data_IF_462603867220
#
_entry.id   IF_462603867220
#
_cell.length_a   1.000
_cell.length_b   1.000
_cell.length_c   1.000
_cell.angle_alpha   90.00
_cell.angle_beta   90.00
_cell.angle_gamma   90.00
#
_symmetry.space_group_name_H-M   'P 1'
#
loop_
_entity.id
_entity.type
_entity.pdbx_description
1 polymer ?
#
# COMPACT_ATOMS: atom_id res chain seq x y z
N UNK A 1 -1.73 -11.60 -16.98
CA UNK A 1 -0.15 -10.62 -16.22
C UNK A 1 -0.51 -10.34 -15.08
N UNK A 2 0.02 -10.48 -14.55
CA UNK A 2 0.03 -10.41 -12.49
C UNK A 2 0.38 -8.60 -12.39
N UNK A 3 -0.48 -7.97 -12.32
CA UNK A 3 -0.28 -6.21 -12.03
C UNK A 3 -0.18 -6.58 -10.83
N UNK A 4 -0.06 -7.18 -9.42
CA UNK A 4 0.35 -6.79 -7.89
C UNK A 4 1.42 -7.43 -8.27
N UNK A 5 2.80 -6.50 -8.85
CA UNK A 5 3.70 -7.50 -8.51
C UNK A 5 4.59 -6.00 -7.22
N UNK A 6 5.80 -6.68 -7.89
CA UNK A 6 6.78 -5.10 -7.24
C UNK A 6 6.56 -3.91 -7.77
N UNK A 7 5.84 -2.85 -6.91
CA UNK A 7 5.11 -1.99 -7.23
C UNK A 7 6.05 -0.75 -6.19
N UNK A 8 6.34 -0.64 -5.17
CA UNK A 8 7.45 0.51 -4.65
C UNK A 8 8.58 -0.24 -3.92
N UNK A 9 9.46 1.27 -4.57
CA UNK A 9 11.13 0.72 -3.82
C UNK A 9 11.34 2.40 -2.86
N UNK A 10 11.71 2.33 -1.51
CA UNK A 10 12.67 3.45 -1.00
C UNK A 10 13.16 2.69 0.06
N UNK A 11 14.15 4.09 -0.01
CA UNK A 11 15.32 3.45 1.29
C UNK A 11 14.79 4.28 2.46
N UNK A 12 14.57 2.96 3.46
CA UNK A 12 14.15 3.23 5.01
C UNK A 12 14.78 4.71 5.75
N UNK A 13 15.17 5.89 5.94
CA UNK A 13 15.48 6.82 6.49
C UNK A 13 15.92 6.21 8.06
N UNK A 14 14.97 5.40 8.56
CA UNK A 14 15.41 5.09 9.98
C UNK A 14 16.21 3.88 9.63
N UNK A 15 16.18 3.05 8.99
CA UNK A 15 17.91 1.75 8.91
C UNK A 15 18.55 1.68 7.72
N UNK A 16 17.95 3.07 6.99
CA UNK A 16 18.97 2.91 5.68
C UNK A 16 19.26 1.88 4.63
N UNK A 17 18.02 0.77 5.09
CA UNK A 17 18.39 -0.28 3.70
C UNK A 17 17.10 -0.09 3.10
N UNK A 18 16.87 -0.79 1.35
CA UNK A 18 16.31 -1.20 1.04
C UNK A 18 14.72 -1.56 1.43
N UNK A 19 13.58 -0.54 0.79
CA UNK A 19 12.24 -1.17 1.71
C UNK A 19 11.46 -1.63 -0.33
N UNK A 20 11.21 -2.71 0.00
CA UNK A 20 10.09 -3.15 -1.25
C UNK A 20 9.39 -3.73 -0.98
N UNK A 21 8.24 -3.23 -1.34
CA UNK A 21 6.76 -3.76 -1.68
C UNK A 21 6.15 -5.26 -2.60
N UNK A 22 5.90 -5.95 -2.39
CA UNK A 22 5.12 -6.79 -2.85
C UNK A 22 3.99 -7.32 -2.92
N UNK A 23 2.82 -6.75 -4.07
CA UNK A 23 1.31 -7.26 -4.20
C UNK A 23 1.52 -8.91 -4.07
N UNK A 24 0.11 -9.21 -4.05
CA UNK A 24 -0.20 -10.76 -3.54
C UNK A 24 -0.35 -11.19 -4.71
N UNK A 25 0.21 -10.81 -6.26
CA UNK A 25 0.33 -12.07 -7.64
C UNK A 25 -0.22 -11.33 -8.53
N UNK A 26 -1.64 -10.93 -7.71
CA UNK A 26 -2.91 -10.90 -8.82
C UNK A 26 -4.02 -12.04 -8.30
N UNK A 27 -5.09 -12.01 -9.78
CA UNK A 27 -6.15 -13.29 -9.16
C UNK A 27 -7.31 -13.21 -8.60
N UNK A 28 -7.47 -11.94 -8.16
CA UNK A 28 -8.51 -12.14 -7.61
C UNK A 28 -9.33 -12.01 -6.60
N UNK A 29 -9.14 -11.62 -5.24
CA UNK A 29 -9.21 -11.78 -4.04
C UNK A 29 -8.20 -13.13 -3.39
N UNK A 30 -6.70 -13.12 -3.62
CA UNK A 30 -5.43 -13.92 -3.55
C UNK A 30 -5.64 -15.47 -3.25
N UNK A 31 -6.31 -15.74 -4.82
CA UNK A 31 -7.30 -17.18 -4.12
C UNK A 31 -6.54 -19.01 -3.26
N UNK A 32 -5.31 -17.94 -3.52
CA UNK A 32 -4.14 -19.20 -3.03
C UNK A 32 -3.27 -18.61 -1.40
N UNK A 33 -3.77 -17.43 -1.41
CA UNK A 33 -3.53 -17.06 0.62
C UNK A 33 -2.34 -16.88 0.86
N UNK A 34 -1.60 -15.84 -0.61
CA UNK A 34 -0.27 -15.80 -0.91
C UNK A 34 0.55 -14.34 -0.04
N UNK A 35 -0.40 -13.64 0.34
CA UNK A 35 -0.35 -12.68 1.42
C UNK A 35 -0.22 -13.33 2.83
N UNK A 36 -0.43 -13.85 3.04
CA UNK A 36 -0.64 -14.47 4.45
C UNK A 36 0.73 -15.80 4.59
N UNK A 37 0.70 -16.67 3.55
CA UNK A 37 2.02 -17.39 3.89
C UNK A 37 3.34 -17.00 3.71
N UNK A 38 3.70 -16.94 5.41
CA UNK A 38 5.13 -16.64 5.85
C UNK A 38 6.70 -16.88 5.06
N UNK A 39 5.83 -17.59 4.25
CA UNK A 39 7.02 -18.51 2.71
C UNK A 39 6.77 -17.88 1.46
N UNK A 40 6.12 -16.90 1.44
CA UNK A 40 5.78 -16.37 -0.13
C UNK A 40 6.19 -15.04 0.23
N UNK A 41 6.94 -14.22 -1.01
CA UNK A 41 7.28 -13.62 -0.96
C UNK A 41 6.23 -12.30 -1.50
N UNK A 42 5.39 -12.89 -1.92
CA UNK A 42 3.85 -12.03 -2.77
C UNK A 42 3.62 -11.66 -1.25
N UNK A 43 2.71 -10.08 -1.25
CA UNK A 43 1.81 -9.99 -0.36
C UNK A 43 2.50 -9.36 1.00
N UNK A 44 3.83 -9.14 0.61
CA UNK A 44 5.01 -8.34 1.64
C UNK A 44 5.61 -6.80 1.67
N UNK A 45 6.00 -6.30 2.82
CA UNK A 45 6.81 -4.76 3.03
C UNK A 45 8.19 -5.64 3.30
N UNK A 46 9.49 -5.81 2.72
CA UNK A 46 10.94 -6.57 2.72
C UNK A 46 11.65 -5.63 2.90
N UNK A 47 12.48 -5.17 3.94
CA UNK A 47 13.57 -4.75 3.75
C UNK A 47 14.77 -5.60 3.28
N UNK A 48 15.90 -4.87 2.64
CA UNK A 48 17.09 -5.19 1.82
C UNK A 48 18.48 -4.90 2.43
N UNK A 49 18.92 -5.16 3.29
CA UNK A 49 20.68 -5.13 3.21
C UNK A 49 21.59 -5.09 2.20
N UNK A 50 21.15 -3.91 1.67
CA UNK A 50 21.88 -3.60 0.19
C UNK A 50 23.37 -3.31 0.63
N UNK A 51 23.69 -3.60 1.52
CA UNK A 51 25.05 -2.93 1.91
C UNK A 51 26.28 -4.25 2.26
N UNK A 52 25.30 -5.41 2.87
CA UNK A 52 25.94 -6.78 2.08
C UNK A 52 26.34 -7.41 0.72
N UNK A 53 27.35 -7.43 0.39
CA UNK A 53 28.06 -7.50 -1.24
C UNK A 53 27.58 -8.86 -1.53
N UNK A 54 26.86 -9.65 -2.29
CA UNK A 54 26.69 -10.50 -2.82
C UNK A 54 26.62 -10.58 -4.76
N UNK A 55 27.49 -11.04 -4.66
CA UNK A 55 27.59 -11.55 -6.46
C UNK A 55 26.86 -12.80 -6.61
N UNK A 56 25.52 -12.76 -7.49
CA UNK A 56 24.71 -13.64 -7.73
C UNK A 56 24.68 -13.39 -9.31
N UNK A 57 25.63 -14.51 -9.97
CA UNK A 57 25.31 -15.16 -11.25
C UNK A 57 23.84 -15.59 -11.59
N UNK A 58 23.08 -15.05 -12.42
CA UNK A 58 21.99 -15.85 -12.65
C UNK A 58 21.61 -15.72 -11.32
N UNK A 59 20.65 -15.71 -10.87
CA UNK A 59 19.82 -15.12 -9.63
C UNK A 59 18.62 -16.11 -10.22
N UNK A 60 18.21 -17.57 -9.57
CA UNK A 60 16.86 -18.08 -9.76
C UNK A 60 15.80 -17.33 -9.74
N UNK A 61 14.98 -17.89 -10.40
CA UNK A 61 13.29 -16.90 -10.36
C UNK A 61 12.42 -18.01 -9.37
N UNK A 62 12.37 -17.44 -7.98
CA UNK A 62 11.56 -17.97 -6.73
C UNK A 62 10.35 -17.55 -6.47
N UNK A 63 9.66 -18.09 -6.04
CA UNK A 63 8.32 -17.32 -5.00
C UNK A 63 8.32 -17.26 -3.66
N UNK A 64 9.27 -18.41 -3.31
CA UNK A 64 9.42 -18.83 -1.73
C UNK A 64 10.83 -18.24 -1.29
N UNK A 65 10.47 -17.88 -0.06
CA UNK A 65 11.81 -17.27 0.83
C UNK A 65 12.93 -18.45 1.00
N UNK A 66 12.43 -20.14 1.41
CA UNK A 66 13.14 -20.84 1.31
C UNK A 66 13.98 -21.18 0.54
N UNK A 67 13.67 -21.03 -1.00
CA UNK A 67 14.18 -21.08 -2.36
C UNK A 67 15.02 -20.44 -2.84
N UNK A 68 15.26 -18.68 -2.02
CA UNK A 68 16.36 -17.90 -2.39
C UNK A 68 17.93 -18.95 -1.51
N UNK A 69 19.11 -18.28 -2.38
CA UNK A 69 20.41 -18.70 -1.51
C UNK A 69 20.68 -18.23 -0.58
N UNK A 70 20.96 -19.18 0.17
CA UNK A 70 21.35 -18.31 1.58
C UNK A 70 22.17 -16.80 1.69
N UNK A 71 22.99 -16.69 1.03
CA UNK A 71 23.34 -14.91 1.37
C UNK A 71 22.64 -14.29 1.10
N UNK A 72 21.35 -14.13 -0.05
CA UNK A 72 20.49 -13.47 -0.20
C UNK A 72 19.18 -13.75 1.21
N UNK A 73 18.82 -14.73 1.29
CA UNK A 73 17.82 -14.56 2.78
C UNK A 73 18.63 -13.84 3.83
N UNK A 74 20.00 -13.88 4.35
CA UNK A 74 20.30 -13.21 5.75
C UNK A 74 20.18 -11.54 4.94
N UNK A 75 20.07 -11.30 4.13
CA UNK A 75 20.01 -9.98 3.75
C UNK A 75 18.58 -9.30 4.24
N UNK A 76 17.35 -10.38 4.05
CA UNK A 76 16.19 -10.14 3.82
C UNK A 76 15.47 -9.67 5.86
N UNK A 77 14.42 -9.08 5.51
CA UNK A 77 13.99 -8.96 6.54
C UNK A 77 12.14 -7.96 6.51
N UNK A 78 11.41 -9.45 6.79
CA UNK A 78 9.95 -8.81 6.49
C UNK A 78 9.53 -8.31 7.33
N UNK A 79 8.90 -6.89 6.99
CA UNK A 79 8.19 -6.02 8.08
C UNK A 79 6.79 -5.99 8.19
N UNK A 80 6.00 -6.68 7.13
CA UNK A 80 4.82 -6.66 6.96
C UNK A 80 4.49 -7.98 6.17
N UNK A 81 3.13 -8.21 6.39
CA UNK A 81 2.30 -9.53 5.95
C UNK A 81 0.65 -8.59 5.12
N UNK A 82 0.05 -9.64 4.85
CA UNK A 82 -1.11 -9.42 4.45
C UNK A 82 -1.79 -7.90 3.42
N UNK A 83 -0.69 -7.68 2.11
CA UNK A 83 -0.57 -7.10 1.49
C UNK A 83 -1.21 -7.36 0.48
N UNK A 84 -2.58 -6.44 -0.54
CA UNK A 84 -2.57 -6.30 -1.47
C UNK A 84 -1.88 -6.03 -2.72
N UNK A 85 -1.90 -4.31 -3.00
CA UNK A 85 -0.69 -3.90 -3.65
C UNK A 85 -0.55 -2.30 -3.11
N UNK A 86 0.50 -2.56 -2.73
CA UNK A 86 1.08 -1.31 -1.54
C UNK A 86 1.73 -0.23 -2.93
N UNK A 87 1.69 0.80 -2.83
CA UNK A 87 1.64 1.62 -4.19
C UNK A 87 2.64 2.82 -4.40
N UNK A 88 3.25 3.04 -2.69
CA UNK A 88 3.97 3.47 -2.22
C UNK A 88 3.90 3.25 -0.63
N UNK A 89 5.19 3.33 -0.12
CA UNK A 89 5.40 4.15 1.51
C UNK A 89 6.32 4.69 1.33
N UNK A 90 5.91 6.16 2.53
CA UNK A 90 6.50 7.25 2.94
C UNK A 90 7.11 7.20 4.42
N UNK A 91 7.83 8.04 4.66
CA UNK A 91 8.20 8.30 6.25
C UNK A 91 8.27 9.74 6.11
N UNK A 92 7.56 10.05 7.91
CA UNK A 92 7.75 11.22 8.54
C UNK A 92 8.55 11.04 9.38
N UNK A 93 9.38 12.15 9.77
CA UNK A 93 10.36 11.83 11.26
C UNK A 93 9.21 12.27 12.06
N UNK A 94 9.46 11.95 13.40
CA UNK A 94 9.09 12.07 14.99
C UNK A 94 9.47 11.51 15.57
N UNK A 95 10.28 12.96 16.78
CA UNK A 95 11.37 12.85 17.32
C UNK A 95 12.32 11.90 17.25
N UNK A 96 12.63 10.67 17.69
CA UNK A 96 13.73 9.60 17.52
C UNK A 96 13.21 8.50 16.21
N UNK A 97 11.93 8.79 16.02
CA UNK A 97 11.49 7.54 15.28
C UNK A 97 11.16 8.11 14.00
N UNK A 98 10.61 7.05 13.08
CA UNK A 98 9.70 7.65 11.93
C UNK A 98 8.04 6.67 11.87
N UNK A 99 7.34 7.97 11.48
CA UNK A 99 5.90 7.33 10.91
C UNK A 99 6.09 7.09 9.60
N UNK A 100 5.49 5.46 9.69
CA UNK A 100 5.64 5.25 8.36
C UNK A 100 4.13 4.99 7.44
N UNK A 101 3.65 5.68 6.38
CA UNK A 101 2.69 5.76 5.81
C UNK A 101 2.54 5.17 4.24
N UNK A 102 1.38 4.41 4.03
CA UNK A 102 1.48 3.06 3.12
C UNK A 102 0.28 2.96 2.33
N UNK A 103 -0.17 3.47 1.28
CA UNK A 103 -0.97 2.83 0.50
C UNK A 103 -1.53 1.69 -0.01
N UNK A 104 -2.37 0.68 0.69
CA UNK A 104 -2.67 -0.56 -0.21
C UNK A 104 -4.15 -0.56 -0.96
N UNK A 105 -3.79 -0.51 -2.29
CA UNK A 105 -4.95 -0.34 -3.17
C UNK A 105 -5.93 -1.53 -3.02
N UNK A 106 -7.22 -1.41 -2.43
CA UNK A 106 -8.38 -2.43 -2.33
C UNK A 106 -8.88 -3.49 -3.41
N UNK A 107 -9.39 -3.93 -3.56
CA UNK A 107 -9.85 -4.92 -4.82
C UNK A 107 -11.57 -4.64 -5.01
N UNK A 108 -12.69 -4.15 -4.60
CA UNK A 108 -13.55 -4.05 -5.11
C UNK A 108 -14.44 -2.93 -3.85
N UNK A 109 -13.94 -2.55 -2.62
CA UNK A 109 -15.16 -1.75 -1.92
C UNK A 109 -14.30 -0.51 -1.31
N UNK A 110 -12.95 -0.88 -0.80
CA UNK A 110 -12.03 0.67 -0.34
C UNK A 110 -10.60 1.02 -0.85
N UNK A 111 -10.25 1.83 -1.05
CA UNK A 111 -8.51 2.17 -0.88
C UNK A 111 -8.39 2.66 0.60
N UNK A 112 -6.85 2.19 0.85
CA UNK A 112 -6.73 2.35 2.41
C UNK A 112 -5.81 2.96 2.31
N UNK A 113 -5.33 3.76 3.36
CA UNK A 113 -4.51 4.30 3.73
C UNK A 113 -4.14 4.09 5.53
N UNK A 114 -2.47 3.09 5.60
CA UNK A 114 -2.27 2.93 7.11
C UNK A 114 -0.80 3.57 7.42
N UNK A 115 -0.70 3.85 8.81
CA UNK A 115 0.01 4.26 9.64
C UNK A 115 0.50 3.52 10.67
N UNK A 116 2.06 3.81 10.44
CA UNK A 116 2.29 2.88 12.09
C UNK A 116 3.96 3.52 12.43
N UNK A 117 4.24 3.39 13.35
CA UNK A 117 5.22 3.56 14.23
C UNK A 117 6.37 2.73 14.53
N UNK A 118 5.78 2.01 15.26
CA UNK A 118 6.76 0.52 16.30
C UNK A 118 6.05 -0.25 15.02
N UNK A 119 7.00 -1.45 15.32
CA UNK A 119 6.87 -2.82 14.40
C UNK A 119 8.09 -3.85 14.81
N UNK A 120 7.80 -4.61 14.69
CA UNK A 120 8.83 -5.57 14.97
C UNK A 120 8.97 -6.40 13.44
N UNK A 121 10.41 -6.36 13.09
CA UNK A 121 10.48 -6.75 11.69
C UNK A 121 11.27 -8.61 11.88
N UNK A 122 10.53 -9.59 10.99
CA UNK A 122 11.42 -10.87 11.19
C UNK A 122 12.30 -10.92 10.42
N UNK A 123 13.65 -11.30 10.69
CA UNK A 123 14.58 -11.95 9.68
C UNK A 123 14.35 -13.31 8.67
N UNK A 124 14.07 -13.19 7.47
CA UNK A 124 13.60 -14.76 6.54
C UNK A 124 14.34 -15.87 6.93
N UNK A 125 15.36 -16.02 7.45
CA UNK A 125 16.32 -16.93 8.33
C UNK A 125 15.28 -17.19 9.68
N UNK A 126 14.63 -16.27 10.83
CA UNK A 126 13.73 -16.74 11.34
C UNK A 126 12.39 -17.12 10.77
N UNK A 127 11.94 -16.61 9.68
CA UNK A 127 10.25 -17.31 9.42
C UNK A 127 11.03 -19.00 8.97
N UNK A 128 12.05 -19.25 8.31
CA UNK A 128 12.27 -20.25 7.33
C UNK A 128 12.69 -21.22 8.40
N UNK A 129 13.07 -20.77 9.87
CA UNK A 129 13.35 -21.77 10.87
C UNK A 129 12.08 -21.69 11.54
N UNK A 130 11.48 -21.19 11.93
CA UNK A 130 9.90 -21.57 12.84
C UNK A 130 9.43 -22.25 11.58
N UNK A 131 9.13 -22.52 10.43
CA UNK A 131 8.47 -23.17 9.49
C UNK A 131 8.92 -24.33 9.34
N UNK A 132 10.26 -24.99 9.67
CA UNK A 132 11.07 -26.33 10.00
C UNK A 132 9.96 -26.97 11.52
N UNK A 133 9.55 -26.21 12.08
CA UNK A 133 9.71 -26.65 13.55
C UNK A 133 8.00 -26.71 13.48
N UNK A 134 7.21 -26.49 12.58
CA UNK A 134 5.98 -25.90 12.78
C UNK A 134 5.28 -24.67 13.97
N UNK A 135 6.68 -23.67 14.54
CA UNK A 135 6.32 -23.08 15.35
C UNK A 135 5.46 -22.02 14.37
N UNK A 136 4.96 -21.31 15.06
CA UNK A 136 4.58 -19.51 14.83
C UNK A 136 5.31 -19.16 15.34
N UNK A 137 6.32 -18.19 14.57
CA UNK A 137 6.95 -17.08 14.85
C UNK A 137 6.45 -15.89 16.20
N UNK A 138 6.75 -15.88 17.03
CA UNK A 138 6.42 -14.38 18.14
C UNK A 138 6.13 -13.39 17.56
N UNK A 139 4.83 -12.94 16.77
CA UNK A 139 4.67 -11.68 15.77
C UNK A 139 3.87 -11.31 16.91
N UNK A 140 4.26 -10.94 18.01
CA UNK A 140 3.77 -9.67 18.83
C UNK A 140 4.45 -8.49 17.94
N UNK A 141 3.83 -7.27 17.40
CA UNK A 141 4.38 -6.16 17.12
C UNK A 141 4.55 -6.41 15.74
N UNK A 142 4.39 -7.42 15.08
CA UNK A 142 4.65 -7.82 13.42
C UNK A 142 3.29 -7.54 12.57
N UNK A 143 3.18 -6.62 11.67
CA UNK A 143 2.52 -5.91 10.92
C UNK A 143 1.64 -7.33 10.11
N UNK A 144 0.56 -7.21 10.08
CA UNK A 144 -0.06 -7.50 9.08
C UNK A 144 -1.75 -6.49 8.42
N UNK A 145 -1.63 -6.29 7.37
CA UNK A 145 -2.43 -5.46 7.07
C UNK A 145 -4.04 -6.14 6.68
N UNK A 146 -3.99 -7.63 6.60
CA UNK A 146 -5.21 -8.26 6.99
C UNK A 146 -5.38 -8.77 5.52
N UNK A 147 -4.98 -8.81 4.47
CA UNK A 147 -5.43 -8.82 2.81
C UNK A 147 -5.31 -10.47 3.21
N UNK A 148 -6.23 -11.27 2.74
CA UNK A 148 -7.16 -11.28 1.89
C UNK A 148 -8.32 -11.36 2.75
N UNK A 149 -8.12 -11.10 4.12
CA UNK A 149 -9.66 -11.28 4.99
C UNK A 149 -9.89 -10.27 5.31
N UNK A 150 -9.39 -9.19 4.97
CA UNK A 150 -9.59 -8.09 5.51
C UNK A 150 -9.30 -6.68 4.09
N UNK A 151 -10.88 -6.13 3.91
CA UNK A 151 -10.46 -4.78 2.65
C UNK A 151 -10.39 -3.51 3.85
N UNK A 152 -9.14 -3.13 3.82
CA UNK A 152 -9.39 -1.65 4.67
C UNK A 152 -9.39 -2.41 6.16
N UNK A 153 -10.88 -1.23 7.07
CA UNK A 153 -11.42 -1.74 7.83
C UNK A 153 -12.69 -2.86 7.52
N UNK A 154 -12.81 -3.10 6.73
CA UNK A 154 -14.05 -4.13 6.77
C UNK A 154 -13.61 -5.73 6.21
N UNK A 155 -13.98 -6.88 7.03
CA UNK A 155 -13.76 -8.16 6.62
C UNK A 155 -14.64 -8.57 4.81
N UNK A 156 -13.78 -9.00 4.49
CA UNK A 156 -14.09 -9.64 2.62
C UNK A 156 -14.94 -10.74 2.96
N UNK A 157 -15.83 -11.28 4.25
CA UNK A 157 -16.61 -12.30 4.04
C UNK A 157 -17.43 -11.48 3.62
N UNK A 158 -17.75 -9.92 4.43
CA UNK A 158 -19.43 -9.74 4.09
C UNK A 158 -19.03 -9.00 2.80
N UNK A 159 -18.06 -8.57 1.88
CA UNK A 159 -18.52 -8.08 0.77
C UNK A 159 -18.85 -9.38 0.01
N UNK A 160 -17.79 -10.15 0.16
CA UNK A 160 -18.08 -11.76 -0.62
C UNK A 160 -19.58 -11.81 -0.76
N UNK A 161 -20.24 -12.02 0.50
CA UNK A 161 -21.57 -12.73 0.37
C UNK A 161 -22.47 -11.58 -0.57
N UNK A 162 -21.90 -10.28 -0.74
CA UNK A 162 -23.07 -9.73 -2.08
C UNK A 162 -22.36 -10.50 -3.30
N UNK A 163 -21.18 -11.24 -3.51
CA UNK A 163 -20.48 -11.78 -4.62
C UNK A 163 -21.38 -12.70 -5.70
N UNK A 164 -21.54 -12.74 -6.78
CA UNK A 164 -21.90 -13.60 -7.93
C UNK A 164 -21.18 -14.74 -7.94
N UNK A 165 -19.64 -15.19 -7.21
CA UNK A 165 -18.89 -16.33 -7.30
C UNK A 165 -18.69 -16.56 -6.10
N UNK A 166 -20.05 -17.67 -5.48
CA UNK A 166 -20.25 -18.85 -4.16
C UNK A 166 -18.14 -19.62 -4.33
N UNK A 167 -17.71 -20.02 -5.09
CA UNK A 167 -16.50 -20.42 -4.88
C UNK A 167 -15.61 -19.52 -4.01
N UNK A 168 -15.51 -18.29 -4.43
CA UNK A 168 -14.61 -17.10 -4.01
C UNK A 168 -14.77 -17.19 -2.48
N UNK A 169 -16.13 -16.57 -2.39
CA UNK A 169 -17.17 -16.54 -1.47
C UNK A 169 -16.92 -17.62 -0.25
N UNK A 170 -16.38 -18.95 -0.45
CA UNK A 170 -16.16 -20.18 0.38
C UNK A 170 -14.74 -19.83 0.97
N UNK A 171 -14.26 -19.65 0.00
CA UNK A 171 -12.57 -19.70 0.41
C UNK A 171 -12.15 -18.43 1.13
N UNK A 172 -13.01 -17.24 1.00
CA UNK A 172 -12.93 -16.09 1.77
C UNK A 172 -13.23 -15.99 2.75
N UNK A 173 -14.34 -16.92 3.50
CA UNK A 173 -15.37 -16.54 4.45
C UNK A 173 -14.30 -17.46 5.68
N UNK A 174 -13.71 -18.68 4.74
CA UNK A 174 -12.95 -19.80 5.47
C UNK A 174 -11.59 -19.04 6.04
N UNK A 175 -10.97 -17.91 5.31
CA UNK A 175 -10.00 -17.27 5.85
C UNK A 175 -10.33 -16.57 6.69
N UNK A 176 -11.52 -15.98 6.34
CA UNK A 176 -11.41 -14.73 7.24
C UNK A 176 -11.76 -15.22 8.76
N UNK A 177 -12.45 -16.35 8.77
CA UNK A 177 -12.22 -16.89 10.42
C UNK A 177 -11.31 -17.53 10.82
N UNK A 178 -10.44 -18.30 10.05
CA UNK A 178 -8.82 -18.15 10.39
C UNK A 178 -8.26 -17.49 10.61
N UNK A 179 -8.26 -15.84 10.11
CA UNK A 179 -7.72 -15.12 10.47
C UNK A 179 -7.88 -14.35 11.73
N UNK A 180 -8.84 -14.70 11.99
CA UNK A 180 -9.03 -14.36 13.46
C UNK A 180 -8.44 -14.90 14.89
N UNK A 181 -8.39 -15.89 14.22
CA UNK A 181 -7.29 -16.99 15.05
C UNK A 181 -5.78 -16.28 15.37
N UNK A 182 -5.23 -15.74 13.90
CA UNK A 182 -3.71 -15.69 13.95
C UNK A 182 -3.65 -14.33 14.90
N UNK A 183 -1.94 -14.56 15.85
CA UNK A 183 -1.08 -14.00 16.94
C UNK A 183 -0.61 -12.89 16.12
N UNK A 184 -0.98 -12.75 14.99
CA UNK A 184 -0.35 -11.38 14.10
C UNK A 184 -0.96 -9.95 14.81
N UNK A 185 -0.72 -9.01 14.45
CA UNK A 185 -1.62 -7.52 14.77
C UNK A 185 -2.02 -6.84 13.51
N UNK A 186 -3.44 -7.04 13.04
CA UNK A 186 -3.40 -6.77 12.45
C UNK A 186 -4.13 -5.20 12.80
N UNK A 187 -3.32 -4.34 11.60
CA UNK A 187 -3.30 -2.99 11.53
C UNK A 187 -5.09 -2.29 10.61
N UNK A 188 -5.30 -1.36 11.74
CA UNK A 188 -6.78 -0.55 11.13
C UNK A 188 -5.79 0.63 10.32
N UNK A 189 -6.46 0.40 8.90
CA UNK A 189 -6.35 2.10 8.39
C UNK A 189 -6.10 3.26 8.93
N UNK A 190 -5.63 4.19 8.70
CA UNK A 190 -5.33 5.72 8.93
C UNK A 190 -7.04 5.82 8.15
N UNK A 191 -7.07 5.72 7.14
CA UNK A 191 -8.69 6.07 6.64
C UNK A 191 -8.63 5.30 5.46
N UNK A 192 -9.83 5.52 5.02
CA UNK A 192 -10.16 4.50 3.76
C UNK A 192 -11.11 5.49 3.02
N UNK A 193 -11.25 5.66 1.87
CA UNK A 193 -12.53 5.82 0.81
C UNK A 193 -13.34 4.63 -0.12
N UNK A 194 -14.05 4.70 -0.55
CA UNK A 194 -14.95 4.01 -1.21
C UNK A 194 -14.33 3.72 -2.99
N UNK A 195 -14.88 2.82 -3.70
CA UNK A 195 -15.25 2.67 -5.01
C UNK A 195 -16.32 2.79 -5.14
N UNK A 196 -17.26 3.08 -4.35
CA UNK A 196 -18.97 3.81 -4.73
C UNK A 196 -18.65 4.30 -3.35
N UNK A 197 -18.72 6.25 -3.42
CA UNK A 197 -18.97 6.68 -2.31
C UNK A 197 -20.39 7.28 -2.66
N UNK A 198 -21.15 7.50 -1.84
CA UNK A 198 -22.85 8.27 -1.95
C UNK A 198 -22.57 9.69 -1.42
N UNK A 199 -21.34 10.17 -0.38
CA UNK A 199 -21.36 11.25 -0.30
C UNK A 199 -20.95 12.45 -0.87
N UNK A 200 -21.60 14.04 -1.06
CA UNK A 200 -21.36 14.50 -1.89
C UNK A 200 -20.18 15.55 -1.94
N UNK A 201 -19.24 15.70 -0.86
CA UNK A 201 -18.34 16.02 -0.38
C UNK A 201 -16.90 14.88 -0.74
N UNK A 202 -17.02 13.96 -1.28
CA UNK A 202 -16.23 12.71 -1.44
C UNK A 202 -16.09 12.53 -3.17
N UNK A 203 -15.26 11.81 -3.41
CA UNK A 203 -14.82 10.86 -4.59
C UNK A 203 -15.16 9.57 -4.58
N UNK A 204 -15.66 8.38 -5.48
CA UNK A 204 -15.43 7.79 -5.56
C UNK A 204 -13.86 7.42 -6.32
N UNK A 205 -13.20 6.40 -5.28
CA UNK A 205 -12.22 5.80 -5.93
C UNK A 205 -12.06 4.52 -6.96
N UNK A 206 -10.76 4.94 -7.63
CA UNK A 206 -10.22 3.71 -8.35
C UNK A 206 -9.61 2.54 -7.79
N UNK A 207 -8.02 3.52 -7.62
CA UNK A 207 -6.72 3.46 -7.52
C UNK A 207 -6.06 4.18 -6.72
N UNK A 208 -5.38 3.94 -5.47
CA UNK A 208 -4.90 4.55 -4.79
C UNK A 208 -3.17 4.74 -5.57
N UNK A 209 -2.37 6.17 -5.58
CA UNK A 209 -1.34 5.99 -6.11
C UNK A 209 -0.16 6.62 -5.35
N UNK A 210 -0.62 7.67 -4.51
CA UNK A 210 0.72 7.86 -3.87
C UNK A 210 -0.34 7.99 -2.80
N UNK A 211 1.16 8.43 -1.49
CA UNK A 211 0.33 8.93 -0.27
C UNK A 211 1.55 9.51 0.42
N UNK A 212 1.75 11.07 1.12
CA UNK A 212 3.16 11.82 1.32
C UNK A 212 2.46 12.41 2.23
N UNK A 213 3.32 12.70 3.83
CA UNK A 213 2.95 13.38 4.89
C UNK A 213 3.38 15.25 3.96
N UNK A 214 2.39 16.34 4.31
CA UNK A 214 3.08 17.18 4.32
C UNK A 214 3.14 18.35 5.60
N UNK A 215 4.50 18.90 5.61
CA UNK A 215 4.86 19.65 6.75
C UNK A 215 5.04 20.98 6.23
N UNK A 216 5.06 21.45 5.48
CA UNK A 216 4.84 22.86 4.81
C UNK A 216 4.20 23.49 5.22
N UNK A 217 4.60 25.22 5.14
CA UNK A 217 3.71 25.83 5.80
C UNK A 217 3.24 26.75 4.17
N UNK A 218 3.47 26.39 3.54
CA UNK A 218 2.82 27.11 1.94
C UNK A 218 1.52 27.02 1.66
N UNK A 219 0.97 26.03 2.08
CA UNK A 219 -0.41 25.35 1.61
C UNK A 219 -1.13 25.25 3.31
N UNK A 220 -1.23 26.15 3.97
CA UNK A 220 -1.77 26.06 5.51
C UNK A 220 -2.96 25.03 5.95
N UNK A 221 -3.13 24.63 4.92
CA UNK A 221 -4.65 23.87 5.17
C UNK A 221 -4.26 22.64 5.47
N UNK A 222 -2.94 22.18 4.69
CA UNK A 222 -2.78 20.87 4.53
C UNK A 222 -1.06 20.81 5.91
N UNK A 223 -0.97 21.39 6.28
CA UNK A 223 0.12 21.43 7.34
C UNK A 223 0.02 20.35 8.46
N UNK A 224 0.59 19.38 8.10
CA UNK A 224 0.36 18.12 9.22
C UNK A 224 -0.29 17.36 8.62
N UNK A 225 -0.63 17.15 7.71
CA UNK A 225 -1.83 16.07 6.79
C UNK A 225 -0.66 15.11 6.48
N UNK A 226 -1.75 13.85 6.51
CA UNK A 226 -1.24 12.94 4.82
C UNK A 226 -2.31 13.02 3.86
N UNK A 227 -1.25 13.80 2.40
CA UNK A 227 -2.08 13.96 1.43
C UNK A 227 -1.75 12.46 0.50
N UNK A 228 -3.03 12.10 -0.10
CA UNK A 228 -3.39 11.45 -0.86
C UNK A 228 -3.84 11.41 -2.87
N UNK A 229 -3.27 10.34 -3.17
CA UNK A 229 -3.94 10.45 -5.31
C UNK A 229 -4.52 9.36 -5.07
N UNK A 230 -5.46 9.44 -6.05
CA UNK A 230 -6.07 8.48 -6.87
C UNK A 230 -5.91 8.14 -8.35
N UNK A 231 -6.01 7.78 -9.00
CA UNK A 231 -6.00 7.29 -9.81
C UNK A 231 -6.67 8.05 -11.31
N UNK A 232 -7.99 7.75 -10.81
CA UNK A 232 -9.34 8.32 -11.35
C UNK A 232 -10.43 8.50 -10.85
N UNK A 233 -10.86 9.34 -10.67
CA UNK A 233 -12.16 9.21 -10.10
C UNK A 233 -13.54 8.97 -10.97
N UNK A 234 -14.60 7.69 -10.24
CA UNK A 234 -15.29 6.91 -10.92
C UNK A 234 -16.42 7.81 -11.71
N UNK A 235 -17.21 8.38 -10.32
CA UNK A 235 -18.38 9.14 -10.49
C UNK A 235 -18.66 10.62 -11.50
N UNK A 236 -17.31 10.76 -11.84
CA UNK A 236 -17.00 11.77 -12.97
C UNK A 236 -17.16 10.78 -14.41
N UNK A 237 -18.39 10.96 -14.75
CA UNK A 237 -18.74 10.43 -16.69
C UNK A 237 -18.29 11.75 -16.90
N UNK A 238 -16.84 12.15 -16.69
CA UNK A 238 -16.85 13.29 -17.31
C UNK A 238 -15.48 13.19 -18.09
N UNK A 239 -15.58 13.21 -19.04
CA UNK A 239 -14.59 12.85 -20.52
C UNK A 239 -14.44 14.43 -20.39
N UNK A 240 -12.52 14.91 -20.04
CA UNK A 240 -12.03 13.89 -19.88
C UNK A 240 -11.58 13.80 -18.56
N UNK A 241 -11.57 12.50 -18.46
CA UNK A 241 -11.05 11.83 -16.93
C UNK A 241 -10.13 12.27 -15.99
N UNK A 242 -10.10 12.46 -14.51
CA UNK A 242 -9.26 13.15 -13.76
C UNK A 242 -8.99 12.67 -12.77
N UNK A 243 -7.84 12.38 -11.99
CA UNK A 243 -7.84 11.92 -10.54
C UNK A 243 -8.18 12.42 -9.92
N UNK A 244 -7.98 11.84 -8.66
CA UNK A 244 -8.20 12.02 -7.18
C UNK A 244 -7.07 12.58 -6.81
N UNK A 245 -7.45 14.09 -5.72
CA UNK A 245 -6.67 14.27 -4.80
C UNK A 245 -7.00 14.39 -3.24
N UNK A 246 -6.96 14.12 -2.23
CA UNK A 246 -7.22 14.02 -0.62
C UNK A 246 -6.39 14.41 0.30
N UNK A 247 -6.61 14.51 1.24
CA UNK A 247 -5.82 14.32 2.96
C UNK A 247 -6.52 14.01 3.69
N UNK A 248 -5.81 13.30 5.01
CA UNK A 248 -6.26 13.22 6.07
C UNK A 248 -5.39 13.30 7.42
N UNK A 249 -5.86 13.98 8.29
CA UNK A 249 -4.91 14.36 9.62
C UNK A 249 -4.76 13.05 10.41
N UNK A 250 -3.70 12.98 10.89
CA UNK A 250 -3.58 11.55 12.05
C UNK A 250 -3.94 12.00 13.21
N UNK A 251 -5.05 10.80 13.65
CA UNK A 251 -5.89 10.97 14.72
C UNK A 251 -5.00 10.33 16.40
N UNK A 252 -5.30 11.31 17.25
CA UNK A 252 -5.03 10.13 18.49
C UNK A 252 -5.70 9.30 19.32
N UNK A 253 -6.96 9.16 18.84
CA UNK A 253 -8.02 8.34 19.42
C UNK A 253 -8.21 6.31 18.99
N UNK A 254 -7.51 6.30 17.47
CA UNK A 254 -7.00 5.32 17.21
C UNK A 254 -8.06 5.03 16.14
N UNK A 255 -9.10 5.34 16.05
CA UNK A 255 -10.27 4.93 14.98
C UNK A 255 -9.89 5.60 13.33
N UNK A 256 -10.35 4.76 12.11
CA UNK A 256 -10.39 5.68 10.99
C UNK A 256 -10.84 7.18 10.82
N UNK A 257 -9.97 7.91 10.15
CA UNK A 257 -10.15 8.90 10.06
C UNK A 257 -11.07 9.16 8.94
N UNK A 258 -12.14 10.54 8.47
CA UNK A 258 -12.62 10.81 7.42
C UNK A 258 -11.65 11.62 6.96
N UNK A 259 -11.51 11.85 5.69
CA UNK A 259 -10.63 12.79 4.11
C UNK A 259 -10.98 13.51 4.12
N UNK A 260 -10.81 15.02 3.01
CA UNK A 260 -11.05 16.14 2.61
C UNK A 260 -10.41 15.81 1.25
N UNK A 261 -10.95 16.03 0.62
CA UNK A 261 -11.14 16.61 -0.96
C UNK A 261 -10.44 17.74 -1.19
N UNK A 262 -9.16 18.00 -2.45
CA UNK A 262 -8.62 19.18 -2.78
C UNK A 262 -9.18 19.19 -3.86
N UNK A 263 -9.48 20.00 -4.22
CA UNK A 263 -9.46 20.47 -5.31
C UNK A 263 -8.73 21.48 -6.51
N UNK A 264 -7.60 21.03 -7.51
CA UNK A 264 -6.90 21.52 -8.02
C UNK A 264 -7.33 23.09 -9.04
N UNK A 265 -7.12 23.89 -9.20
CA UNK A 265 -7.74 24.89 -9.92
C UNK A 265 -6.47 25.29 -10.73
N UNK A 266 -6.67 23.78 -11.99
CA UNK A 266 -5.54 23.96 -13.20
C UNK A 266 -6.70 23.24 -14.40
N UNK A 267 -6.27 23.75 -15.41
CA UNK A 267 -6.85 23.63 -16.63
C UNK A 267 -5.87 22.31 -17.21
N UNK A 268 -5.96 21.10 -17.14
CA UNK A 268 -5.81 20.03 -17.97
C UNK A 268 -5.73 19.86 -19.21
N UNK A 269 -6.42 21.29 -19.67
CA UNK A 269 -7.17 20.99 -21.16
C UNK A 269 -7.68 19.59 -21.72
N UNK A 270 -8.02 18.90 -22.93
CA UNK A 270 -9.34 18.40 -23.50
C UNK A 270 -8.45 16.87 -23.02
N UNK A 271 -7.29 16.46 -22.63
CA UNK A 271 -6.78 15.12 -22.47
C UNK A 271 -7.17 14.60 -20.65
N UNK A 272 -7.48 14.07 -20.38
CA UNK A 272 -7.14 12.92 -19.26
C UNK A 272 -6.06 13.14 -18.12
N UNK A 273 -6.32 13.74 -17.28
CA UNK A 273 -5.56 13.60 -16.23
C UNK A 273 -5.62 12.77 -15.00
N UNK A 274 -4.64 11.75 -15.05
CA UNK A 274 -4.75 10.05 -14.46
C UNK A 274 -3.71 10.85 -13.35
N UNK A 275 -4.04 10.56 -12.31
CA UNK A 275 -2.70 11.05 -10.67
C UNK A 275 -2.16 10.08 -10.91
N UNK A 276 -0.97 9.61 -11.14
CA UNK A 276 -0.22 8.31 -11.03
C UNK A 276 0.46 8.35 -9.57
N UNK A 277 1.15 9.64 -9.54
CA UNK A 277 1.96 9.47 -8.22
C UNK A 277 2.29 10.63 -7.61
N UNK A 278 2.33 10.66 -6.18
CA UNK A 278 2.50 11.59 -5.59
C UNK A 278 3.97 12.20 -4.98
N UNK A 279 5.01 12.91 -4.76
CA UNK A 279 5.99 12.86 -4.57
C UNK A 279 6.32 14.05 -3.74
N UNK A 280 7.43 14.40 -2.78
CA UNK A 280 7.61 15.61 -1.80
C UNK A 280 9.05 15.52 -1.87
N UNK A 281 9.64 17.42 -1.52
CA UNK A 281 10.88 17.40 -1.72
C UNK A 281 11.73 16.55 -0.14
N UNK A 282 12.93 16.59 0.29
CA UNK A 282 13.74 15.88 1.45
C UNK A 282 12.98 16.60 3.09
N UNK A 283 12.70 17.49 2.29
CA UNK A 283 12.03 18.37 4.05
C UNK A 283 10.40 18.26 3.91
N UNK A 284 9.84 17.91 2.98
CA UNK A 284 8.47 17.12 2.87
C UNK A 284 7.52 18.56 3.18
N UNK A 285 7.82 20.06 3.02
CA UNK A 285 7.13 21.20 2.37
C UNK A 285 6.71 21.67 1.23
N UNK A 286 6.85 20.64 0.25
CA UNK A 286 6.43 20.57 -0.67
C UNK A 286 6.09 19.52 -1.40
N UNK A 287 4.93 19.89 -2.81
CA UNK A 287 4.16 18.44 -2.85
C UNK A 287 4.40 18.39 -5.16
N UNK A 288 4.77 17.41 -4.95
CA UNK A 288 4.65 16.93 -6.66
C UNK A 288 3.56 16.29 -6.80
N UNK A 289 2.66 16.34 -7.80
CA UNK A 289 1.59 15.59 -8.50
C UNK A 289 2.52 15.13 -10.04
N UNK A 290 2.40 13.69 -10.07
CA UNK A 290 2.83 12.71 -10.97
C UNK A 290 1.15 12.75 -12.23
N UNK A 291 1.13 13.01 -13.43
CA UNK A 291 0.21 13.19 -14.35
C UNK A 291 0.57 12.56 -15.41
N UNK A 292 -0.52 11.55 -15.86
CA UNK A 292 -0.58 10.66 -17.33
C UNK A 292 -1.82 11.40 -17.99
N UNK A 293 -1.61 11.41 -18.86
CA UNK A 293 -2.16 12.08 -20.39
C UNK A 293 -3.20 10.58 -20.40
N UNK A 294 -2.91 9.68 -20.29
CA UNK A 294 -3.82 8.03 -21.06
C UNK A 294 -3.86 6.79 -20.01
N UNK A 295 -4.60 6.25 -20.24
CA UNK A 295 -4.56 5.02 -19.98
C UNK A 295 -4.05 3.86 -20.54
N UNK A 296 -3.85 4.28 -21.57
CA UNK A 296 -2.82 3.17 -22.43
C UNK A 296 -1.40 3.07 -22.07
N UNK A 297 -0.59 2.23 -21.82
CA UNK A 297 0.80 2.20 -21.35
C UNK A 297 1.60 1.96 -22.37
N UNK A 298 0.74 2.26 -23.94
CA UNK A 298 1.76 2.36 -25.02
C UNK A 298 1.91 3.55 -25.26
N UNK A 299 1.67 4.53 -24.68
CA UNK A 299 1.31 6.08 -25.16
C UNK A 299 2.76 6.57 -24.02
N UNK A 300 3.22 6.82 -25.38
CA UNK A 300 5.05 7.74 -24.31
C UNK A 300 4.81 9.46 -24.44
N UNK A 301 5.41 9.72 -23.70
CA UNK A 301 5.49 10.68 -23.57
C UNK A 301 4.05 11.74 -22.93
N UNK A 302 3.37 11.21 -22.32
CA UNK A 302 2.00 12.11 -21.17
C UNK A 302 2.57 12.15 -20.26
N UNK A 303 3.18 11.89 -19.66
CA UNK A 303 3.54 12.08 -18.11
C UNK A 303 4.07 13.77 -18.04
N UNK A 304 3.51 14.27 -17.50
CA UNK A 304 3.71 15.62 -16.61
C UNK A 304 3.77 16.06 -15.38
N UNK A 305 5.08 16.61 -14.30
CA UNK A 305 5.22 16.31 -13.01
C UNK A 305 4.44 17.87 -12.85
N UNK A 306 3.69 18.50 -12.10
CA UNK A 306 3.03 19.73 -11.33
C UNK A 306 3.76 19.64 -9.70
N UNK A 307 4.41 21.16 -9.34
CA UNK A 307 4.16 21.49 -8.20
C UNK A 307 2.84 21.89 -7.52
N UNK A 308 2.45 21.40 -6.58
CA UNK A 308 0.81 22.08 -5.90
C UNK A 308 1.33 23.12 -5.16
N UNK A 309 0.99 24.38 -5.52
CA UNK A 309 1.18 25.55 -4.88
C UNK A 309 -0.28 26.10 -4.34
N UNK A 310 -0.33 27.15 -3.29
CA UNK A 310 -1.78 27.73 -2.77
C UNK A 310 -2.53 28.03 -3.48
#
# INVERSE_FOLDING_TARGET
>A
MNHNGVNSLNFSPETGKLVLTTGDGGSGYDPFNLSQDDMEIAGKIIEIDVGKNHSIVNPPVVTRFNELPIPIQETLTVIAKGVRNITGISYQRYYNQYIKYVGNVGQDLVESIFSFVQYKPIPVSQLIQASFINAVPDQEGFINFGWRGWEGAFPTSTIKDCSTNPKLNEKTIAYYNEALITSARRLQPLTSYFHEDQRPDKFEGNALTGVQPYLGQGIPALTGSVVFTDFTRRNESQTPARGGLAYTRVRQDGKPNDYSVIEIDYDFGPQSAHYVSLGTNIEQTRLYLGVHGSTNVTDYNKGTVFEIIP
#
